data_IF_449336631067
#
_entry.id   IF_449336631067
#
_cell.length_a   1.000
_cell.length_b   1.000
_cell.length_c   1.000
_cell.angle_alpha   90.00
_cell.angle_beta   90.00
_cell.angle_gamma   90.00
#
_symmetry.space_group_name_H-M   'P 1'
#
loop_
_entity.id
_entity.type
_entity.pdbx_description
1 polymer ?
#
# COMPACT_ATOMS: atom_id res chain seq x y z
N UNK A 1 9.60 -34.60 6.36
CA UNK A 1 10.55 -34.89 5.25
C UNK A 1 11.63 -34.32 5.56
N UNK A 2 12.90 -34.59 4.66
CA UNK A 2 14.10 -34.03 5.21
C UNK A 2 13.77 -32.37 4.49
N UNK A 3 14.61 -31.90 4.78
CA UNK A 3 14.13 -30.37 3.77
C UNK A 3 15.44 -30.13 3.17
N UNK A 4 16.74 -30.72 3.14
CA UNK A 4 17.59 -30.77 1.96
C UNK A 4 16.61 -31.02 0.62
N UNK A 5 16.46 -32.66 1.01
CA UNK A 5 15.46 -33.27 -0.40
C UNK A 5 14.25 -31.99 -1.36
N UNK A 6 13.87 -31.48 -0.39
CA UNK A 6 12.65 -30.67 -0.32
C UNK A 6 13.67 -29.21 -1.50
N UNK A 7 14.32 -29.01 -0.70
CA UNK A 7 15.19 -27.68 -1.52
C UNK A 7 15.81 -28.36 -3.02
N UNK A 8 16.41 -29.07 -2.58
CA UNK A 8 17.27 -30.23 -4.33
C UNK A 8 15.95 -30.23 -5.00
N UNK A 9 15.05 -30.72 -4.80
CA UNK A 9 13.77 -31.17 -5.47
C UNK A 9 13.51 -29.59 -6.21
N UNK A 10 13.06 -28.61 -5.57
CA UNK A 10 12.91 -27.06 -6.19
C UNK A 10 14.16 -26.58 -7.05
N UNK A 11 15.35 -26.85 -6.31
CA UNK A 11 16.59 -26.53 -7.58
C UNK A 11 16.71 -27.29 -8.50
N UNK A 12 16.01 -28.21 -8.57
CA UNK A 12 16.65 -28.50 -10.09
C UNK A 12 15.25 -29.11 -10.74
N UNK A 13 14.50 -27.96 -10.65
CA UNK A 13 13.14 -27.11 -10.93
C UNK A 13 11.46 -28.54 -10.88
N UNK A 14 11.85 -28.88 -10.07
CA UNK A 14 10.26 -30.40 -9.22
C UNK A 14 9.76 -29.47 -8.53
N UNK A 15 8.44 -29.71 -8.69
CA UNK A 15 6.96 -28.87 -7.81
C UNK A 15 6.90 -29.45 -6.93
N UNK A 16 6.56 -28.75 -5.67
CA UNK A 16 6.04 -29.19 -4.37
C UNK A 16 4.75 -29.86 -4.29
N UNK A 17 4.53 -30.45 -3.56
CA UNK A 17 2.59 -30.44 -3.27
C UNK A 17 2.34 -29.98 -1.90
N UNK A 18 1.54 -29.74 -1.92
CA UNK A 18 0.59 -29.49 -0.51
C UNK A 18 1.40 -29.83 0.96
N UNK A 19 1.71 -31.39 1.03
CA UNK A 19 2.18 -31.80 2.17
C UNK A 19 3.65 -31.46 1.98
N UNK A 20 3.96 -31.06 1.20
CA UNK A 20 5.99 -30.26 1.24
C UNK A 20 5.98 -29.17 1.55
N UNK A 21 5.04 -28.52 0.95
CA UNK A 21 4.82 -26.77 1.38
C UNK A 21 4.58 -26.39 2.21
N UNK A 22 3.76 -27.41 3.66
CA UNK A 22 3.36 -27.29 4.85
C UNK A 22 4.45 -27.82 5.61
N UNK A 23 5.21 -28.82 5.05
CA UNK A 23 6.48 -29.23 6.11
C UNK A 23 7.63 -28.05 6.00
N UNK A 24 7.77 -27.83 5.20
CA UNK A 24 8.65 -26.49 4.68
C UNK A 24 8.20 -25.26 5.60
N UNK A 25 7.04 -24.41 5.74
CA UNK A 25 6.44 -23.49 6.12
C UNK A 25 6.29 -23.55 7.65
N UNK A 26 5.76 -24.75 8.30
CA UNK A 26 5.59 -24.84 9.40
C UNK A 26 7.17 -25.51 10.14
N UNK A 27 7.30 -26.38 9.74
CA UNK A 27 8.69 -26.89 9.79
C UNK A 27 9.82 -24.67 10.45
N UNK A 28 10.00 -24.25 9.49
CA UNK A 28 10.91 -22.57 9.49
C UNK A 28 9.67 -21.91 10.71
N UNK A 29 8.23 -22.16 10.91
CA UNK A 29 7.72 -21.66 11.96
C UNK A 29 8.03 -21.59 13.76
N UNK A 30 8.21 -23.76 13.48
CA UNK A 30 8.52 -24.01 14.89
C UNK A 30 9.87 -23.90 15.11
N UNK A 31 10.92 -23.77 13.87
CA UNK A 31 12.37 -23.18 14.19
C UNK A 31 13.06 -25.05 13.74
N UNK A 32 12.43 -26.05 13.35
CA UNK A 32 13.13 -27.17 12.48
C UNK A 32 13.88 -27.09 11.43
N UNK A 33 13.09 -25.82 10.50
CA UNK A 33 13.58 -25.32 9.21
C UNK A 33 14.75 -24.16 9.92
N UNK A 34 15.66 -24.10 9.63
CA UNK A 34 17.17 -23.36 9.93
C UNK A 34 16.71 -22.10 8.75
N UNK A 35 17.48 -20.90 9.23
CA UNK A 35 16.89 -19.88 7.90
C UNK A 35 18.12 -19.81 7.05
N UNK A 36 19.09 -20.13 6.89
CA UNK A 36 19.77 -20.70 5.77
C UNK A 36 19.33 -21.72 4.69
N UNK A 37 18.68 -22.95 5.70
CA UNK A 37 17.80 -23.58 4.60
C UNK A 37 16.50 -22.80 3.59
N UNK A 38 15.95 -22.01 4.68
CA UNK A 38 14.86 -21.46 4.22
C UNK A 38 15.23 -20.54 3.52
N UNK A 39 16.27 -19.68 3.25
CA UNK A 39 17.00 -18.74 2.25
C UNK A 39 17.37 -19.94 1.37
N UNK A 40 18.20 -20.83 0.90
CA UNK A 40 18.25 -21.66 0.13
C UNK A 40 17.10 -22.00 -0.26
N UNK A 41 15.98 -22.49 -0.13
CA UNK A 41 14.63 -22.65 -0.74
C UNK A 41 14.03 -21.37 -1.34
N UNK A 42 14.38 -20.45 -0.74
CA UNK A 42 14.00 -18.96 -1.84
C UNK A 42 14.51 -18.21 -2.52
N UNK A 43 15.55 -18.70 -2.39
CA UNK A 43 16.40 -18.53 -3.77
C UNK A 43 16.30 -19.65 -5.17
N UNK A 44 15.92 -21.21 -4.44
CA UNK A 44 15.38 -21.82 -5.32
C UNK A 44 14.49 -21.51 -5.74
N UNK A 45 13.33 -21.30 -5.64
CA UNK A 45 12.02 -20.59 -6.10
C UNK A 45 12.28 -19.29 -6.73
N UNK A 46 13.29 -18.43 -6.59
CA UNK A 46 13.71 -17.19 -6.96
C UNK A 46 13.99 -17.64 -8.59
N UNK A 47 14.98 -18.69 -8.86
CA UNK A 47 15.55 -18.73 -9.76
C UNK A 47 14.57 -19.54 -10.65
N UNK A 48 14.09 -20.67 -10.11
CA UNK A 48 13.06 -22.01 -11.08
C UNK A 48 11.50 -21.39 -11.02
N UNK A 49 11.13 -20.08 -10.42
CA UNK A 49 9.60 -19.85 -10.61
C UNK A 49 8.35 -21.24 -9.81
N UNK A 50 7.63 -20.76 -9.29
CA UNK A 50 6.44 -21.99 -9.04
C UNK A 50 5.59 -22.13 -9.88
N UNK A 51 4.47 -22.75 -9.97
CA UNK A 51 3.40 -22.91 -10.79
C UNK A 51 2.52 -22.10 -10.02
N UNK A 52 1.41 -21.74 -10.59
CA UNK A 52 0.11 -20.91 -10.07
C UNK A 52 -0.45 -21.82 -9.28
N UNK A 53 -0.45 -23.19 -9.42
CA UNK A 53 -1.18 -24.03 -7.98
C UNK A 53 -0.27 -24.27 -7.07
N UNK A 54 0.67 -24.10 -7.22
CA UNK A 54 2.29 -24.33 -5.83
C UNK A 54 2.00 -22.81 -5.32
N UNK A 55 1.94 -21.77 -6.24
CA UNK A 55 1.50 -20.36 -5.68
C UNK A 55 0.66 -20.72 -4.34
N UNK A 56 -0.51 -21.04 -4.89
CA UNK A 56 -1.68 -21.21 -4.46
C UNK A 56 -1.52 -21.44 -3.44
N UNK A 57 -1.49 -22.71 -3.09
CA UNK A 57 -0.93 -24.33 -1.95
C UNK A 57 -0.54 -23.10 -0.68
N UNK A 58 1.00 -23.10 -1.06
CA UNK A 58 1.76 -21.99 -0.28
C UNK A 58 0.90 -20.81 0.30
N UNK A 59 0.50 -20.14 -0.35
CA UNK A 59 -0.38 -18.80 0.07
C UNK A 59 -1.43 -19.44 1.15
N UNK A 60 -1.59 -20.21 0.66
CA UNK A 60 -3.02 -20.89 1.79
C UNK A 60 -2.35 -21.71 2.99
N UNK A 61 -1.30 -22.55 2.75
CA UNK A 61 -0.39 -22.70 4.07
C UNK A 61 0.30 -21.33 4.73
N UNK A 62 0.81 -20.86 4.20
CA UNK A 62 0.90 -19.25 4.59
C UNK A 62 -0.14 -18.85 5.73
N UNK A 63 -1.22 -18.53 4.90
CA UNK A 63 -2.30 -17.89 5.74
C UNK A 63 -2.87 -18.12 6.77
N UNK A 64 -2.51 -19.87 7.39
CA UNK A 64 -3.16 -20.74 8.09
C UNK A 64 -1.98 -21.21 9.05
N UNK A 65 -0.98 -20.48 8.84
CA UNK A 65 0.27 -20.26 9.87
C UNK A 65 0.01 -20.00 11.16
N UNK A 66 -0.94 -18.86 11.53
CA UNK A 66 -1.46 -18.05 12.33
C UNK A 66 -3.00 -18.15 12.55
N UNK A 67 -3.35 -17.05 12.93
CA UNK A 67 -4.88 -17.00 13.15
C UNK A 67 -5.50 -16.08 12.04
N UNK A 68 -6.36 -17.01 11.40
CA UNK A 68 -7.39 -16.94 10.61
C UNK A 68 -8.54 -15.80 11.49
N UNK A 69 -9.04 -14.67 10.85
CA UNK A 69 -9.91 -13.80 11.52
C UNK A 69 -11.38 -14.18 10.45
N UNK A 70 -12.44 -14.68 11.61
CA UNK A 70 -13.58 -14.79 11.37
C UNK A 70 -14.29 -13.67 11.23
N UNK A 71 -14.81 -12.88 10.28
CA UNK A 71 -15.69 -11.57 9.91
C UNK A 71 -16.84 -12.09 10.04
N UNK A 72 -17.24 -12.85 10.11
CA UNK A 72 -19.08 -13.42 10.08
C UNK A 72 -20.12 -12.63 11.08
N UNK A 73 -19.29 -12.49 11.73
CA UNK A 73 -20.11 -11.48 13.17
C UNK A 73 -20.08 -10.12 12.74
N UNK A 74 -20.00 -9.82 11.30
CA UNK A 74 -20.30 -8.17 10.73
C UNK A 74 -20.86 -8.71 9.51
N UNK A 75 -22.31 -8.51 9.51
CA UNK A 75 -22.94 -8.41 8.41
C UNK A 75 -22.59 -7.91 7.33
N UNK A 76 -23.41 -8.16 6.10
CA UNK A 76 -22.82 -7.47 4.97
C UNK A 76 -21.70 -8.07 4.15
N UNK A 77 -21.04 -7.46 3.09
CA UNK A 77 -19.95 -7.93 1.91
C UNK A 77 -19.27 -7.05 2.70
N UNK A 78 -18.00 -7.69 3.66
CA UNK A 78 -16.62 -7.39 3.18
C UNK A 78 -15.47 -6.57 2.12
N UNK A 79 -15.50 -5.34 2.35
CA UNK A 79 -14.28 -5.13 1.05
C UNK A 79 -13.11 -4.83 1.52
N UNK A 80 -11.88 -5.25 1.09
CA UNK A 80 -10.71 -4.94 1.87
C UNK A 80 -9.76 -4.39 0.59
N UNK A 81 -8.69 -2.77 0.55
CA UNK A 81 -8.29 -3.33 -0.65
C UNK A 81 -6.37 -3.09 0.27
N UNK A 82 -6.07 -3.64 -0.79
CA UNK A 82 -4.19 -3.85 -0.65
C UNK A 82 -3.55 -3.17 -1.69
N UNK A 83 -2.26 -1.87 -1.28
CA UNK A 83 -1.50 -1.83 -2.10
C UNK A 83 -0.25 -1.95 -2.02
N UNK A 84 0.19 -2.82 -3.14
CA UNK A 84 1.89 -3.21 -3.06
C UNK A 84 2.85 -2.12 -2.80
N UNK A 85 2.31 -1.18 -2.34
CA UNK A 85 3.37 0.05 -1.82
C UNK A 85 3.41 1.34 -2.80
N UNK A 86 3.93 2.39 -1.98
CA UNK A 86 4.52 3.53 -3.22
C UNK A 86 5.24 5.07 -2.22
N UNK A 87 5.12 5.93 -3.21
CA UNK A 87 5.25 7.17 -2.48
C UNK A 87 4.01 7.80 -2.70
N UNK A 88 3.45 8.15 -1.73
CA UNK A 88 2.24 9.05 -1.68
C UNK A 88 0.79 8.39 -1.58
N UNK A 89 1.17 7.19 -1.49
CA UNK A 89 0.13 5.91 -0.73
C UNK A 89 -0.39 6.54 0.00
N UNK A 90 -1.30 7.46 0.21
CA UNK A 90 -2.56 7.62 0.95
C UNK A 90 -4.03 7.20 0.75
N UNK A 91 -4.31 6.30 -0.60
CA UNK A 91 -5.64 5.77 -1.17
C UNK A 91 -6.28 5.20 0.08
N UNK A 92 -5.49 4.70 0.99
CA UNK A 92 -6.47 3.92 2.01
C UNK A 92 -7.43 4.80 2.68
N UNK A 93 -6.78 6.22 3.05
CA UNK A 93 -7.67 6.89 4.29
C UNK A 93 -8.31 8.00 3.11
N UNK A 94 -8.63 8.09 1.83
CA UNK A 94 -10.12 8.44 0.95
C UNK A 94 -10.82 7.21 0.97
N UNK A 95 -10.25 5.91 0.48
CA UNK A 95 -11.26 5.44 -0.07
C UNK A 95 -12.00 4.70 1.09
N UNK A 96 -11.23 4.29 1.93
CA UNK A 96 -11.99 3.28 2.79
C UNK A 96 -13.57 4.50 3.73
N UNK A 97 -13.51 5.59 4.07
CA UNK A 97 -14.56 6.51 4.54
C UNK A 97 -15.55 6.85 3.06
N UNK A 98 -15.26 6.54 1.91
CA UNK A 98 -15.88 6.66 0.43
C UNK A 98 -16.70 5.54 0.38
N UNK A 99 -16.29 4.40 0.78
CA UNK A 99 -16.80 2.74 -0.06
C UNK A 99 -17.68 2.74 1.23
N UNK A 100 -16.96 3.06 2.91
CA UNK A 100 -18.22 2.90 3.86
C UNK A 100 -19.50 3.99 3.84
N UNK A 101 -19.03 5.27 3.33
CA UNK A 101 -20.55 6.18 3.11
C UNK A 101 -21.63 5.71 2.28
N UNK A 102 -20.98 4.89 0.97
CA UNK A 102 -21.62 3.92 0.37
C UNK A 102 -22.26 2.59 0.86
N UNK A 103 -22.16 2.28 2.48
CA UNK A 103 -22.51 1.27 2.66
C UNK A 103 -22.12 -0.07 2.88
N UNK A 104 -21.13 -0.10 2.34
CA UNK A 104 -19.99 -1.08 2.46
C UNK A 104 -19.36 -0.98 3.28
N UNK A 105 -19.28 -2.67 4.10
CA UNK A 105 -18.38 -2.51 5.17
C UNK A 105 -16.96 -2.68 4.84
N UNK A 106 -15.61 -2.19 6.14
CA UNK A 106 -14.69 -1.88 5.47
C UNK A 106 -13.99 -2.49 7.11
N UNK A 107 -13.37 -3.64 7.11
CA UNK A 107 -13.13 -4.37 8.82
C UNK A 107 -11.42 -4.25 7.82
N UNK A 108 -10.53 -3.25 7.68
CA UNK A 108 -9.43 -3.19 7.09
C UNK A 108 -8.26 -3.40 8.45
N UNK A 109 -7.08 -4.53 7.91
CA UNK A 109 -5.89 -4.74 9.19
C UNK A 109 -4.63 -4.13 7.69
N UNK A 110 -3.80 -3.10 8.33
CA UNK A 110 -3.34 -2.40 7.48
C UNK A 110 -1.84 -2.39 8.32
N UNK A 111 -0.41 -2.08 7.47
CA UNK A 111 1.00 -2.20 7.36
C UNK A 111 1.64 -0.83 8.05
N UNK A 112 2.72 -1.19 8.64
CA UNK A 112 3.18 0.16 9.06
C UNK A 112 4.42 0.70 7.37
N UNK A 113 5.18 1.60 7.42
CA UNK A 113 5.95 2.15 6.52
C UNK A 113 7.07 0.64 6.47
N UNK A 114 7.71 0.70 4.90
CA UNK A 114 8.62 0.18 4.93
C UNK A 114 9.73 1.08 3.82
N UNK A 115 11.00 0.60 3.84
CA UNK A 115 11.35 1.39 3.34
C UNK A 115 11.51 2.92 2.76
N UNK A 116 11.41 3.48 1.49
CA UNK A 116 11.13 4.45 0.98
C UNK A 116 9.10 4.79 1.22
N UNK A 117 8.77 4.06 1.51
CA UNK A 117 7.17 3.89 0.86
C UNK A 117 6.66 4.11 2.33
N UNK A 118 5.60 5.02 2.86
CA UNK A 118 4.88 5.30 3.70
C UNK A 118 3.81 4.43 3.96
N UNK A 119 3.59 4.09 5.59
CA UNK A 119 2.41 3.42 6.20
C UNK A 119 1.38 3.61 6.64
N UNK A 120 0.36 3.16 5.89
CA UNK A 120 -1.00 3.42 6.34
C UNK A 120 -0.73 3.73 8.07
N UNK A 121 -0.50 2.89 8.69
CA UNK A 121 -0.86 3.18 10.18
C UNK A 121 -0.01 4.42 10.76
N UNK A 122 1.26 4.14 10.54
CA UNK A 122 1.98 5.24 10.59
C UNK A 122 1.23 6.98 10.63
N UNK A 123 0.65 6.96 9.50
CA UNK A 123 0.01 8.21 8.28
C UNK A 123 -1.56 8.08 9.97
N UNK A 124 -1.97 7.48 10.09
CA UNK A 124 -3.16 7.28 11.03
C UNK A 124 -2.49 7.82 12.46
N UNK A 125 -1.31 7.48 13.16
CA UNK A 125 -1.12 7.89 14.45
C UNK A 125 -0.72 9.55 14.17
N UNK A 126 -0.34 9.50 13.05
CA UNK A 126 -0.18 11.16 13.51
C UNK A 126 -1.29 12.36 13.60
N UNK A 127 -2.77 11.40 13.64
CA UNK A 127 -3.46 12.19 14.18
C UNK A 127 -3.62 12.08 15.77
N UNK A 128 -3.04 12.86 16.33
CA UNK A 128 -3.43 12.58 17.88
C UNK A 128 -4.48 11.96 18.40
N UNK A 129 -4.15 10.76 19.25
CA UNK A 129 -5.02 10.24 20.33
C UNK A 129 -5.20 9.10 19.46
N UNK A 130 -4.74 8.97 18.24
CA UNK A 130 -5.51 8.13 17.39
C UNK A 130 -4.54 6.46 17.74
N UNK A 131 -5.46 5.63 17.96
CA UNK A 131 -5.50 4.20 18.56
C UNK A 131 -5.23 3.21 17.47
N UNK A 132 -4.50 2.59 17.22
CA UNK A 132 -4.44 1.56 15.89
C UNK A 132 -4.04 0.19 16.20
N UNK A 133 -4.41 -0.31 17.28
CA UNK A 133 -4.25 -1.34 18.19
C UNK A 133 -5.68 -1.54 18.88
N UNK A 134 -6.39 -2.75 18.40
CA UNK A 134 -7.96 -2.56 19.29
C UNK A 134 -8.16 -4.18 19.28
N UNK A 135 -8.65 -4.23 20.38
CA UNK A 135 -9.01 -5.98 20.47
C UNK A 135 -9.90 -6.26 19.46
N UNK A 136 -10.17 -7.60 18.91
CA UNK A 136 -11.03 -8.05 17.90
C UNK A 136 -12.24 -7.79 18.47
N UNK A 137 -13.07 -7.11 19.77
CA UNK A 137 -14.07 -7.42 20.10
C UNK A 137 -14.32 -5.51 19.54
N UNK A 138 -13.10 -4.59 20.15
CA UNK A 138 -13.51 -3.68 19.44
C UNK A 138 -13.70 -3.32 18.09
N UNK A 139 -12.70 -3.91 17.44
CA UNK A 139 -12.81 -4.03 15.97
C UNK A 139 -14.20 -4.17 15.41
N UNK A 140 -14.40 -5.39 15.82
CA UNK A 140 -16.01 -6.12 15.32
C UNK A 140 -17.13 -4.69 15.41
N UNK A 141 -17.44 -4.31 17.36
CA UNK A 141 -17.65 -3.26 17.61
C UNK A 141 -17.79 -2.28 16.57
N UNK A 142 -16.88 -1.40 16.62
CA UNK A 142 -16.85 -0.41 15.29
C UNK A 142 -17.24 -1.04 13.83
N UNK A 143 -16.71 -1.39 13.40
CA UNK A 143 -16.90 -2.06 12.02
C UNK A 143 -18.85 -2.31 12.04
N UNK A 144 -19.27 -2.91 13.03
CA UNK A 144 -20.85 -2.94 13.34
C UNK A 144 -21.76 -1.58 12.95
N UNK A 145 -20.80 -0.58 14.23
CA UNK A 145 -21.52 0.68 14.36
C UNK A 145 -20.99 1.18 13.76
N UNK A 146 -20.29 1.94 12.84
CA UNK A 146 -19.94 3.14 11.76
C UNK A 146 -19.59 2.43 10.32
N UNK A 147 -19.85 1.44 10.10
CA UNK A 147 -19.11 0.63 8.73
C UNK A 147 -17.58 0.44 8.42
N UNK A 148 -16.77 1.04 9.47
CA UNK A 148 -15.29 1.08 8.96
C UNK A 148 -14.26 1.12 10.21
N UNK A 149 -13.17 0.22 9.68
CA UNK A 149 -12.14 0.89 11.14
C UNK A 149 -11.21 0.26 10.49
N UNK A 150 -10.00 1.09 10.55
CA UNK A 150 -8.68 0.57 10.01
C UNK A 150 -7.73 0.88 11.14
N UNK A 151 -6.81 -0.71 11.26
CA UNK A 151 -6.07 -1.06 12.28
C UNK A 151 -5.24 -1.64 12.23
N UNK A 152 -3.77 -1.63 12.80
CA UNK A 152 -2.37 -1.98 12.70
C UNK A 152 -2.76 -3.62 12.88
N UNK A 153 -2.11 -4.76 11.85
CA UNK A 153 -2.21 -5.99 11.47
C UNK A 153 -1.52 -6.94 13.12
N UNK A 154 -2.61 -7.64 13.28
CA UNK A 154 -2.10 -8.11 14.94
C UNK A 154 -1.03 -9.27 14.39
N UNK A 155 -0.21 -9.48 15.59
CA UNK A 155 1.17 -10.34 15.16
C UNK A 155 0.93 -11.74 15.25
N UNK A 156 -0.46 -11.93 15.11
CA UNK A 156 -1.30 -13.58 15.10
C UNK A 156 -1.23 -14.32 13.79
N UNK A 157 -1.71 -12.87 12.56
CA UNK A 157 -1.83 -13.25 11.46
C UNK A 157 0.00 -13.52 10.62
N UNK A 158 -0.64 -14.87 9.90
CA UNK A 158 -0.01 -15.35 8.71
C UNK A 158 1.92 -15.41 9.30
N UNK A 159 2.08 -15.75 10.43
CA UNK A 159 3.08 -15.97 11.34
C UNK A 159 4.55 -16.38 9.70
N UNK A 160 4.35 -17.54 9.37
CA UNK A 160 5.57 -17.59 8.55
C UNK A 160 5.33 -16.26 7.74
N UNK A 161 4.71 -15.64 7.26
CA UNK A 161 5.19 -14.39 6.12
C UNK A 161 5.61 -13.34 7.23
N UNK A 162 5.47 -13.45 8.29
CA UNK A 162 6.48 -12.37 8.82
C UNK A 162 7.82 -13.14 9.05
N UNK A 163 8.51 -13.75 9.25
CA UNK A 163 9.30 -14.67 9.63
C UNK A 163 9.92 -14.74 7.99
N UNK A 164 9.13 -15.17 7.03
CA UNK A 164 9.94 -15.31 5.71
C UNK A 164 10.27 -13.93 5.18
N UNK A 165 9.64 -12.84 5.10
CA UNK A 165 9.45 -11.47 4.77
C UNK A 165 11.12 -11.08 5.53
N UNK A 166 10.74 -11.21 6.12
CA UNK A 166 12.44 -11.13 7.33
C UNK A 166 13.89 -11.12 6.79
N UNK A 167 13.67 -12.80 6.19
CA UNK A 167 14.41 -12.97 5.59
C UNK A 167 14.82 -13.14 4.20
N UNK A 168 13.83 -12.84 3.14
CA UNK A 168 13.90 -12.05 2.31
C UNK A 168 14.12 -10.62 2.08
N UNK A 169 13.82 -9.73 2.70
CA UNK A 169 15.08 -8.89 3.18
C UNK A 169 16.31 -8.59 3.35
N UNK A 170 17.07 -9.54 3.60
CA UNK A 170 18.21 -9.92 3.34
C UNK A 170 19.14 -10.82 2.20
N UNK A 171 18.09 -11.27 2.20
CA UNK A 171 18.47 -12.84 1.04
C UNK A 171 18.10 -12.17 -0.53
N UNK A 172 18.06 -11.06 -0.79
CA UNK A 172 17.69 -10.38 -2.01
C UNK A 172 17.03 -11.52 -3.17
N UNK A 173 15.90 -11.88 -2.55
CA UNK A 173 14.65 -12.88 -2.85
C UNK A 173 13.25 -12.11 -2.69
N UNK A 174 13.25 -10.62 -2.65
CA UNK A 174 11.82 -9.83 -2.44
C UNK A 174 11.43 -9.47 -3.42
N UNK A 175 12.05 -9.80 -5.08
CA UNK A 175 11.42 -9.49 -6.35
C UNK A 175 11.07 -10.40 -6.83
N UNK A 176 10.56 -11.86 -6.41
CA UNK A 176 10.33 -13.21 -6.19
C UNK A 176 8.99 -13.12 -6.73
N UNK A 177 8.27 -13.14 -7.69
CA UNK A 177 6.47 -12.59 -7.91
C UNK A 177 5.66 -13.95 -7.52
N UNK A 178 5.82 -15.44 -7.06
CA UNK A 178 5.37 -15.92 -6.62
C UNK A 178 5.39 -15.83 -5.04
N UNK A 179 6.63 -15.49 -4.48
CA UNK A 179 6.83 -15.02 -2.97
C UNK A 179 6.29 -13.99 -2.88
N UNK A 180 5.93 -12.86 -3.69
CA UNK A 180 5.53 -11.28 -3.22
C UNK A 180 3.93 -11.91 -3.18
N UNK A 181 3.59 -12.40 -4.29
CA UNK A 181 1.66 -12.97 -4.42
C UNK A 181 1.26 -13.90 -3.33
N UNK A 182 1.91 -14.65 -2.27
CA UNK A 182 2.02 -15.12 -1.35
C UNK A 182 1.94 -14.65 -0.37
N UNK A 183 2.61 -13.49 -0.22
CA UNK A 183 3.13 -12.75 1.31
C UNK A 183 1.72 -12.01 1.30
N UNK A 184 1.51 -11.42 -0.04
CA UNK A 184 0.24 -10.23 -0.28
C UNK A 184 -1.13 -11.31 0.09
N UNK A 185 -1.45 -12.48 -0.58
CA UNK A 185 -2.58 -13.10 -0.62
C UNK A 185 -2.47 -13.71 0.95
N UNK A 186 -1.58 -14.38 1.60
CA UNK A 186 -2.24 -14.98 2.46
C UNK A 186 -2.36 -14.23 3.83
N UNK A 187 -2.32 -13.15 3.91
CA UNK A 187 -2.81 -11.82 4.84
C UNK A 187 -4.31 -11.25 4.56
N UNK A 188 -4.14 -11.34 3.39
CA UNK A 188 -5.55 -11.00 2.97
C UNK A 188 -6.85 -11.82 2.74
N UNK A 189 -6.14 -13.25 3.22
CA UNK A 189 -7.03 -14.31 2.98
C UNK A 189 -7.45 -14.26 4.80
N UNK A 190 -5.95 -14.51 5.27
CA UNK A 190 -6.36 -14.60 6.50
C UNK A 190 -6.85 -13.39 7.56
N UNK A 191 -7.16 -12.54 6.73
CA UNK A 191 -7.71 -10.73 7.48
C UNK A 191 -9.30 -11.36 6.94
N UNK A 192 -10.02 -12.35 6.21
CA UNK A 192 -11.53 -12.77 6.26
C UNK A 192 -12.01 -12.21 5.35
N UNK A 193 -11.76 -11.14 4.26
CA UNK A 193 -12.62 -9.98 3.94
C UNK A 193 -13.22 -10.58 2.71
N UNK A 194 -14.77 -11.04 2.15
CA UNK A 194 -15.42 -11.11 1.49
C UNK A 194 -14.58 -11.56 -0.32
N UNK A 195 -14.22 -9.98 -0.17
CA UNK A 195 -14.01 -9.30 -1.42
C UNK A 195 -12.23 -8.46 -1.33
N UNK A 196 -11.77 -8.55 -2.27
CA UNK A 196 -10.41 -7.87 -2.39
C UNK A 196 -9.89 -7.12 -3.52
N UNK A 197 -9.78 -5.75 -3.26
CA UNK A 197 -9.19 -5.21 -4.69
C UNK A 197 -7.61 -4.54 -3.96
N UNK A 198 -6.97 -5.41 -4.85
CA UNK A 198 -5.39 -5.21 -5.41
C UNK A 198 -5.08 -3.97 -6.18
N UNK A 199 -4.41 -2.91 -5.52
CA UNK A 199 -3.70 -1.48 -6.02
C UNK A 199 -2.24 -2.07 -6.27
N UNK A 200 -2.22 -2.08 -7.73
CA UNK A 200 -0.58 -3.02 -8.05
C UNK A 200 0.07 -1.88 -8.32
N UNK A 201 0.87 -1.12 -8.00
CA UNK A 201 1.69 0.05 -8.76
C UNK A 201 2.61 -0.48 -9.08
N UNK A 202 3.09 0.65 -10.28
CA UNK A 202 4.41 0.26 -11.49
C UNK A 202 5.09 1.62 -11.16
N UNK A 203 6.32 1.62 -11.64
CA UNK A 203 7.21 2.62 -11.61
C UNK A 203 8.61 2.69 -10.83
N UNK A 204 8.97 3.75 -10.97
CA UNK A 204 10.46 3.94 -10.22
C UNK A 204 10.25 3.97 -8.61
N UNK A 205 8.79 4.20 -7.99
CA UNK A 205 8.23 4.30 -6.72
C UNK A 205 7.95 2.87 -6.11
N UNK A 206 7.65 1.65 -7.37
CA UNK A 206 6.71 0.45 -7.05
C UNK A 206 8.28 -0.76 -7.24
N UNK A 207 7.48 -1.31 -6.32
CA UNK A 207 8.28 -3.01 -5.87
C UNK A 207 8.40 -3.48 -8.15
N UNK A 208 7.32 -3.60 -8.96
CA UNK A 208 7.09 -3.53 -9.90
C UNK A 208 7.39 -2.54 -11.01
N UNK A 209 8.72 -2.92 -11.84
CA UNK A 209 9.21 -1.64 -12.18
C UNK A 209 8.57 -1.45 -13.87
N UNK A 210 7.83 -3.01 -14.45
CA UNK A 210 6.86 -2.60 -15.51
C UNK A 210 5.25 -2.74 -15.61
N UNK A 211 5.07 -2.22 -16.24
CA UNK A 211 3.21 -2.37 -16.37
C UNK A 211 3.08 -4.05 -16.64
N UNK A 212 3.96 -4.46 -17.32
CA UNK A 212 3.68 -6.13 -17.66
C UNK A 212 3.80 -7.44 -16.16
N UNK A 213 5.28 -6.50 -15.88
CA UNK A 213 5.25 -7.44 -14.93
C UNK A 213 4.37 -6.85 -13.62
N UNK A 214 3.57 -6.10 -13.29
CA UNK A 214 2.81 -5.56 -12.61
C UNK A 214 1.53 -6.60 -13.25
N UNK A 215 1.05 -6.81 -14.11
CA UNK A 215 -0.23 -7.34 -14.43
C UNK A 215 0.03 -9.01 -14.17
N UNK A 216 1.62 -9.70 -14.14
CA UNK A 216 1.60 -10.77 -14.39
C UNK A 216 1.42 -10.63 -12.72
N UNK A 217 2.24 -10.09 -11.62
CA UNK A 217 1.61 -10.31 -10.24
C UNK A 217 0.24 -10.16 -10.22
N UNK A 218 -0.90 -9.45 -10.73
CA UNK A 218 -1.86 -9.27 -10.22
C UNK A 218 -2.55 -10.51 -10.83
N UNK A 219 -2.70 -11.19 -12.07
CA UNK A 219 -3.11 -12.08 -12.94
C UNK A 219 -2.96 -13.44 -11.42
N UNK A 220 -1.53 -13.61 -10.94
CA UNK A 220 -1.01 -14.13 -9.98
C UNK A 220 -2.27 -14.59 -8.77
N UNK A 221 -2.28 -12.82 -7.98
CA UNK A 221 -2.56 -12.73 -6.81
C UNK A 221 -4.56 -12.73 -7.32
N UNK A 222 -5.01 -12.44 -8.47
CA UNK A 222 -6.38 -12.57 -8.74
C UNK A 222 -7.08 -13.98 -8.77
N UNK A 223 -6.10 -15.23 -9.16
CA UNK A 223 -6.30 -16.14 -9.21
C UNK A 223 -6.03 -17.15 -7.93
N UNK A 224 -5.30 -16.78 -7.24
CA UNK A 224 -5.18 -17.22 -6.00
C UNK A 224 -6.21 -16.96 -4.68
N UNK A 225 -6.80 -15.77 -4.85
CA UNK A 225 -7.91 -15.19 -4.32
C UNK A 225 -9.25 -15.93 -4.85
N UNK A 226 -9.56 -15.82 -6.30
CA UNK A 226 -10.63 -16.46 -6.94
C UNK A 226 -10.50 -17.93 -6.69
N UNK A 227 -9.36 -18.72 -6.50
CA UNK A 227 -9.66 -20.01 -5.56
C UNK A 227 -9.65 -20.52 -4.27
N UNK A 228 -9.56 -19.05 -3.52
CA UNK A 228 -10.18 -19.53 -2.16
C UNK A 228 -11.63 -18.95 -1.97
N UNK A 229 -12.27 -18.69 -2.99
CA UNK A 229 -13.81 -18.14 -3.03
C UNK A 229 -13.62 -16.75 -2.41
N UNK A 230 -12.76 -15.97 -2.49
CA UNK A 230 -12.90 -14.68 -2.73
C UNK A 230 -13.54 -13.50 -4.30
N UNK A 231 -14.01 -12.70 -4.23
CA UNK A 231 -13.96 -11.66 -5.38
C UNK A 231 -12.85 -10.81 -5.25
N UNK A 232 -11.83 -10.97 -6.19
CA UNK A 232 -10.68 -10.16 -6.56
C UNK A 232 -10.97 -9.67 -7.69
N UNK A 233 -10.43 -8.41 -7.97
CA UNK A 233 -9.64 -7.89 -8.83
C UNK A 233 -8.26 -6.90 -8.22
N UNK A 234 -7.37 -6.40 -9.50
CA UNK A 234 -5.98 -5.93 -9.65
C UNK A 234 -6.45 -4.62 -9.86
N UNK A 235 -5.87 -3.56 -9.78
CA UNK A 235 -5.97 -2.59 -10.40
C UNK A 235 -4.58 -2.20 -11.23
N UNK A 236 -3.57 -1.70 -11.88
CA UNK A 236 -2.36 -1.42 -12.06
C UNK A 236 -2.21 0.27 -12.41
N UNK A 237 -1.36 0.98 -11.05
CA UNK A 237 -1.44 2.19 -11.08
C UNK A 237 -0.34 2.98 -11.27
N UNK A 238 0.25 3.58 -11.45
CA UNK A 238 1.34 4.57 -11.61
C UNK A 238 1.77 4.74 -10.31
N UNK A 239 3.39 4.70 -10.72
CA UNK A 239 4.34 5.30 -9.70
C UNK A 239 5.64 5.52 -9.94
N UNK A 240 5.70 6.00 -11.29
CA UNK A 240 7.13 6.71 -11.24
C UNK A 240 6.78 8.24 -11.16
N UNK A 241 5.90 8.69 -10.14
CA UNK A 241 5.15 10.09 -10.26
C UNK A 241 4.51 9.54 -8.76
N UNK A 242 5.37 10.53 -7.76
CA UNK A 242 4.45 10.26 -6.34
C UNK A 242 2.93 10.83 -6.52
N UNK A 243 1.85 10.07 -5.71
CA UNK A 243 0.77 10.36 -6.10
C UNK A 243 0.10 11.19 -5.17
N UNK A 244 -0.21 12.61 -5.52
CA UNK A 244 -0.71 13.62 -5.21
C UNK A 244 0.27 14.84 -4.72
N UNK A 245 0.28 15.47 -3.71
CA UNK A 245 1.65 16.66 -3.75
C UNK A 245 2.36 16.15 -2.68
N UNK A 246 2.06 15.59 -1.34
CA UNK A 246 2.19 15.72 -0.08
C UNK A 246 2.53 14.02 0.05
N UNK A 247 4.01 14.39 0.38
CA UNK A 247 4.79 12.70 0.91
C UNK A 247 5.42 13.21 2.33
N UNK A 248 4.95 12.23 3.30
CA UNK A 248 5.07 12.24 5.00
C UNK A 248 3.76 12.01 5.69
N UNK A 249 3.98 11.92 6.89
CA UNK A 249 3.00 11.50 7.56
C UNK A 249 1.53 12.14 7.79
N UNK A 250 1.81 13.27 8.47
CA UNK A 250 -0.01 14.46 8.44
C UNK A 250 0.33 14.55 7.55
N UNK A 251 1.28 15.38 6.56
CA UNK A 251 0.75 15.47 5.13
C UNK A 251 0.44 15.29 3.98
N UNK A 252 0.11 13.18 4.22
CA UNK A 252 -0.73 12.87 3.32
C UNK A 252 -2.40 12.78 4.32
N UNK A 253 -2.38 12.87 5.79
CA UNK A 253 -3.64 12.91 6.23
C UNK A 253 -4.27 14.28 5.61
N UNK A 254 -3.88 15.44 5.65
CA UNK A 254 -4.22 16.53 5.34
C UNK A 254 -4.49 16.44 3.81
N UNK A 255 -3.93 15.90 2.97
CA UNK A 255 -3.74 15.78 1.23
C UNK A 255 -5.30 14.87 1.10
N UNK A 256 -5.43 13.85 2.05
CA UNK A 256 -6.55 12.78 2.18
C UNK A 256 -8.16 13.30 2.73
N UNK A 257 -7.68 14.38 3.32
CA UNK A 257 -8.97 15.31 3.82
C UNK A 257 -9.68 16.34 2.64
N UNK A 258 -8.43 16.54 1.86
CA UNK A 258 -8.62 17.68 0.70
C UNK A 258 -9.57 17.02 -0.28
N UNK A 259 -9.14 15.98 -0.53
CA UNK A 259 -9.84 14.99 -1.34
C UNK A 259 -10.94 14.86 -0.75
N UNK A 260 -11.61 13.94 0.30
CA UNK A 260 -12.64 13.97 0.81
C UNK A 260 -13.73 15.28 0.92
N UNK A 261 -12.65 16.39 1.23
CA UNK A 261 -13.47 17.61 0.90
C UNK A 261 -14.44 18.51 -0.34
N UNK A 262 -13.44 17.50 -1.47
CA UNK A 262 -13.60 18.28 -2.87
C UNK A 262 -12.41 18.86 -3.37
N UNK A 263 -11.50 18.85 -2.65
CA UNK A 263 -10.64 20.16 -2.95
C UNK A 263 -8.91 19.08 -3.10
N UNK A 264 -8.91 18.09 -3.21
CA UNK A 264 -7.38 17.37 -3.28
C UNK A 264 -7.05 17.69 -4.76
N UNK A 265 -5.88 16.96 -4.98
CA UNK A 265 -5.13 17.07 -6.33
C UNK A 265 -5.54 15.96 -7.21
N UNK A 266 -5.98 16.40 -8.48
CA UNK A 266 -6.72 15.62 -9.44
C UNK A 266 -6.21 14.31 -9.51
N UNK A 267 -4.90 13.70 -9.65
CA UNK A 267 -4.32 12.94 -9.63
C UNK A 267 -4.67 11.33 -8.85
N UNK A 268 -4.79 12.39 -7.48
CA UNK A 268 -5.05 11.56 -6.46
C UNK A 268 -6.60 10.91 -5.94
N UNK A 269 -7.48 12.13 -6.51
CA UNK A 269 -8.46 11.67 -6.50
C UNK A 269 -9.05 11.31 -8.04
N UNK A 270 -8.50 11.28 -8.87
CA UNK A 270 -9.30 10.07 -9.75
C UNK A 270 -8.52 8.91 -9.64
N UNK A 271 -7.36 8.86 -9.15
CA UNK A 271 -7.00 7.51 -8.67
C UNK A 271 -7.98 6.73 -7.68
N UNK A 272 -7.87 7.56 -6.51
CA UNK A 272 -8.83 6.77 -5.43
C UNK A 272 -10.67 7.05 -5.93
N UNK A 273 -11.43 7.57 -6.85
CA UNK A 273 -12.35 7.15 -7.50
C UNK A 273 -12.73 6.27 -7.75
N UNK A 274 -11.33 5.92 -8.66
CA UNK A 274 -11.32 4.64 -9.64
C UNK A 274 -11.41 3.00 -8.83
N UNK A 275 -10.64 3.53 -7.48
CA UNK A 275 -10.41 2.28 -6.52
C UNK A 275 -12.02 1.76 -5.96
N UNK A 276 -12.31 3.36 -5.36
CA UNK A 276 -13.36 3.05 -4.61
C UNK A 276 -14.43 2.56 -5.77
N UNK A 277 -14.69 2.85 -7.25
CA UNK A 277 -15.74 2.56 -8.05
C UNK A 277 -15.59 0.76 -7.84
N UNK A 278 -14.00 0.38 -8.24
CA UNK A 278 -13.98 -1.36 -8.30
C UNK A 278 -14.10 -1.47 -7.00
N UNK A 279 -13.96 -0.93 -5.91
CA UNK A 279 -14.61 -1.81 -4.76
C UNK A 279 -16.29 -1.94 -3.98
N UNK A 280 -16.87 -0.93 -4.78
CA UNK A 280 -18.03 -1.04 -4.91
C UNK A 280 -18.50 -2.13 -5.58
N UNK A 281 -17.77 -2.22 -6.77
CA UNK A 281 -18.05 -3.57 -8.16
C UNK A 281 -18.37 -4.50 -7.33
N UNK A 282 -17.36 -4.84 -6.85
CA UNK A 282 -16.77 -6.18 -6.48
C UNK A 282 -18.01 -6.44 -4.83
N UNK A 283 -18.50 -5.51 -4.09
CA UNK A 283 -19.66 -5.62 -3.15
C UNK A 283 -21.01 -5.89 -3.73
N UNK A 284 -20.88 -5.95 -5.25
CA UNK A 284 -22.19 -6.05 -5.78
C UNK A 284 -23.14 -4.61 -5.71
N UNK A 285 -22.62 -3.51 -5.41
CA UNK A 285 -23.52 -2.31 -5.62
C UNK A 285 -24.20 -1.96 -6.80
N UNK A 286 -23.51 -2.16 -8.02
CA UNK A 286 -23.38 -1.56 -9.21
C UNK A 286 -22.81 -1.75 -10.05
N UNK A 287 -22.99 -1.36 -11.52
CA UNK A 287 -21.93 -1.51 -12.77
C UNK A 287 -20.85 -0.68 -12.56
N UNK A 288 -19.71 -0.68 -12.93
CA UNK A 288 -18.68 0.63 -12.69
C UNK A 288 -19.19 2.34 -12.76
N UNK A 289 -19.90 2.35 -13.73
CA UNK A 289 -20.46 3.66 -13.89
C UNK A 289 -21.06 4.64 -12.57
N UNK A 290 -22.02 3.58 -12.48
CA UNK A 290 -22.51 3.99 -11.35
C UNK A 290 -22.41 3.71 -9.62
N UNK A 291 -21.58 2.74 -9.90
CA UNK A 291 -20.29 2.93 -8.43
C UNK A 291 -19.25 4.12 -8.42
N UNK A 292 -18.78 4.41 -9.83
CA UNK A 292 -18.29 5.65 -9.93
C UNK A 292 -18.93 6.76 -9.32
N UNK A 293 -20.30 7.24 -9.68
CA UNK A 293 -21.46 8.44 -9.59
C UNK A 293 -21.62 8.12 -7.80
N UNK A 294 -21.40 7.01 -7.24
CA UNK A 294 -22.16 7.09 -6.08
C UNK A 294 -20.55 7.29 -5.14
N UNK A 295 -19.28 6.85 -5.65
CA UNK A 295 -18.41 7.16 -4.75
C UNK A 295 -17.97 9.03 -5.08
N UNK A 296 -18.57 9.68 -6.54
CA UNK A 296 -18.42 11.23 -6.74
C UNK A 296 -19.24 11.81 -5.69
N UNK A 297 -20.08 11.28 -5.21
CA UNK A 297 -21.89 12.12 -4.54
C UNK A 297 -21.36 12.05 -3.44
N UNK A 298 -20.82 10.91 -2.51
CA UNK A 298 -20.35 10.58 -0.94
C UNK A 298 -19.38 12.16 -1.09
N UNK A 299 -18.38 12.22 -1.81
CA UNK A 299 -17.51 13.47 -1.72
C UNK A 299 -17.82 14.51 -1.72
N UNK A 300 -18.86 14.63 -2.73
CA UNK A 300 -19.89 16.03 -3.00
C UNK A 300 -20.94 16.55 -2.01
N UNK A 301 -21.61 15.98 -1.11
CA UNK A 301 -22.37 15.93 0.10
C UNK A 301 -21.42 16.25 0.87
N UNK A 302 -19.74 15.89 1.49
CA UNK A 302 -19.51 15.94 2.44
C UNK A 302 -18.95 14.48 3.52
N UNK A 303 -20.44 13.50 2.86
CA UNK A 303 -20.63 12.36 3.85
C UNK A 303 -19.10 11.04 4.07
N UNK A 304 -18.63 11.48 3.16
CA UNK A 304 -17.20 10.49 2.97
C UNK A 304 -16.26 11.28 4.07
N UNK A 305 -16.16 12.56 3.96
CA UNK A 305 -15.62 13.18 5.22
C UNK A 305 -15.78 13.26 6.47
N UNK A 306 -17.37 13.09 6.67
CA UNK A 306 -17.79 12.84 8.09
C UNK A 306 -17.87 10.92 8.63
N UNK A 307 -17.40 10.55 7.73
CA UNK A 307 -17.74 8.98 7.74
C UNK A 307 -15.89 9.20 8.19
N UNK A 308 -14.98 9.72 7.49
CA UNK A 308 -13.26 9.65 7.77
C UNK A 308 -13.49 10.19 9.59
N UNK A 309 -14.01 11.19 9.77
CA UNK A 309 -13.72 12.13 11.25
C UNK A 309 -14.26 10.91 12.18
N UNK A 310 -15.71 9.99 12.20
CA UNK A 310 -16.03 8.95 12.96
C UNK A 310 -15.22 8.42 13.04
N UNK A 311 -14.25 7.57 11.68
CA UNK A 311 -13.64 6.37 12.43
C UNK A 311 -12.57 7.38 13.37
N UNK A 312 -12.07 8.16 12.85
CA UNK A 312 -10.68 8.51 13.82
C UNK A 312 -11.27 9.17 15.20
N UNK A 313 -12.74 9.51 15.22
CA UNK A 313 -12.60 9.50 16.38
C UNK A 313 -13.16 8.54 17.27
N UNK A 314 -13.96 7.38 16.79
CA UNK A 314 -13.99 5.97 17.38
C UNK A 314 -12.71 5.27 17.73
N UNK A 315 -11.27 5.58 16.92
CA UNK A 315 -10.48 5.21 17.56
C UNK A 315 -9.60 6.43 18.34
N UNK A 316 -10.32 7.24 19.03
CA UNK A 316 -9.33 8.31 20.31
C UNK A 316 -8.59 9.65 19.17
N UNK A 317 -9.22 9.35 18.10
CA UNK A 317 -8.20 10.95 17.40
C UNK A 317 -8.91 11.63 17.48
N UNK A 318 -8.45 13.05 17.79
CA UNK A 318 -8.41 14.26 17.74
C UNK A 318 -8.78 15.18 17.12
N UNK A 319 -9.78 14.81 15.71
CA UNK A 319 -10.84 15.28 15.02
C UNK A 319 -10.63 16.43 14.03
N UNK A 320 -10.50 17.87 15.70
CA UNK A 320 -10.50 19.28 15.29
C UNK A 320 -9.01 18.91 14.41
N UNK A 321 -8.10 18.27 14.32
CA UNK A 321 -6.71 18.46 13.10
C UNK A 321 -7.04 18.62 11.81
N UNK A 322 -8.67 17.84 11.39
CA UNK A 322 -8.70 17.47 10.28
C UNK A 322 -9.72 18.26 9.37
N UNK A 323 -10.11 19.54 10.88
CA UNK A 323 -10.99 20.53 9.85
C UNK A 323 -9.79 21.44 10.26
N UNK A 324 -8.90 22.03 10.99
CA UNK A 324 -8.00 22.79 10.73
C UNK A 324 -6.64 22.33 11.19
N UNK A 325 -5.90 22.09 9.84
CA UNK A 325 -4.53 21.63 9.58
C UNK A 325 -3.76 22.51 10.89
N UNK A 326 -3.37 23.66 11.39
CA UNK A 326 -2.84 24.29 12.40
C UNK A 326 -2.50 23.38 13.41
N UNK A 327 -3.60 22.70 13.64
CA UNK A 327 -3.53 21.59 15.52
C UNK A 327 -2.57 20.51 15.19
N UNK A 328 -1.96 20.25 13.70
CA UNK A 328 -1.05 19.26 13.98
C UNK A 328 0.09 19.62 14.49
N UNK A 329 1.00 18.51 14.75
CA UNK A 329 2.63 19.38 15.09
C UNK A 329 2.95 19.58 13.79
N UNK A 330 3.86 20.68 14.42
CA UNK A 330 4.55 21.75 13.23
C UNK A 330 6.02 21.39 13.17
N UNK A 331 6.74 21.13 11.63
CA UNK A 331 8.06 20.91 11.79
C UNK A 331 8.29 22.04 12.31
N UNK A 332 9.94 21.72 12.65
CA UNK A 332 10.60 22.03 13.14
C UNK A 332 11.43 24.00 12.33
N UNK A 333 11.34 23.02 11.13
CA UNK A 333 11.79 24.05 10.26
C UNK A 333 11.54 23.96 8.81
N UNK A 334 11.42 24.58 7.70
CA UNK A 334 11.31 24.68 6.29
C UNK A 334 12.58 25.07 5.79
N UNK A 335 12.39 24.08 4.37
CA UNK A 335 13.29 24.22 3.42
C UNK A 335 12.56 24.56 2.27
N UNK A 336 12.89 25.32 1.19
CA UNK A 336 12.68 25.57 -0.39
C UNK A 336 13.39 24.82 -1.13
N UNK A 337 12.99 24.19 -2.05
CA UNK A 337 14.18 23.25 -2.62
C UNK A 337 13.93 24.24 -4.52
N UNK A 338 14.86 24.87 -4.73
CA UNK A 338 14.66 25.89 -5.94
C UNK A 338 15.65 24.73 -6.82
N UNK A 339 15.15 25.23 -8.31
CA UNK A 339 15.21 24.18 -9.86
C UNK A 339 16.51 25.23 -10.26
N UNK A 340 17.54 24.66 -10.13
CA UNK A 340 18.73 25.28 -10.92
C UNK A 340 18.68 25.50 -12.33
N UNK A 341 18.10 25.24 -13.13
CA UNK A 341 17.76 25.33 -14.58
C UNK A 341 16.47 25.83 -14.85
N UNK A 342 16.56 26.70 -15.72
CA UNK A 342 14.95 26.04 -16.76
C UNK A 342 14.84 24.84 -17.65
N UNK A 343 13.69 24.13 -17.60
CA UNK A 343 13.23 23.36 -18.36
C UNK A 343 12.26 22.56 -18.22
N UNK A 344 11.41 21.61 -18.73
CA UNK A 344 10.62 20.53 -18.67
C UNK A 344 11.18 19.77 -17.13
N UNK A 345 10.34 19.06 -16.30
CA UNK A 345 10.51 17.79 -15.57
C UNK A 345 10.54 16.59 -16.25
N UNK A 346 11.15 16.20 -16.60
CA UNK A 346 10.97 14.74 -17.64
C UNK A 346 11.03 13.36 -16.90
N UNK A 347 11.98 13.54 -15.71
CA UNK A 347 11.72 12.20 -15.05
C UNK A 347 12.14 12.97 -13.33
N UNK A 348 11.01 12.40 -12.71
CA UNK A 348 10.60 12.39 -11.09
C UNK A 348 10.95 11.42 -10.08
N UNK A 349 12.15 11.29 -10.00
CA UNK A 349 12.19 9.34 -9.40
C UNK A 349 11.40 9.37 -7.90
N UNK A 350 10.37 8.40 -7.93
CA UNK A 350 9.39 8.43 -6.65
C UNK A 350 10.14 7.72 -5.78
N UNK A 351 10.88 6.59 -5.90
CA UNK A 351 11.77 6.10 -4.89
C UNK A 351 12.81 7.11 -4.44
N UNK A 352 13.49 8.17 -5.44
CA UNK A 352 13.91 9.19 -4.76
C UNK A 352 13.50 10.20 -3.69
N UNK A 353 12.35 10.75 -4.25
CA UNK A 353 11.71 11.55 -3.57
C UNK A 353 11.20 10.65 -1.79
N UNK A 354 10.84 9.37 -2.09
CA UNK A 354 10.50 8.70 -0.64
C UNK A 354 11.62 8.85 0.38
N UNK A 355 12.74 8.61 -0.41
CA UNK A 355 13.88 8.42 -0.20
C UNK A 355 14.01 9.43 0.88
N UNK A 356 14.51 10.54 0.28
CA UNK A 356 14.19 11.75 0.91
C UNK A 356 13.19 12.54 1.80
N UNK A 357 12.01 11.56 1.77
CA UNK A 357 11.26 11.71 3.09
C UNK A 357 11.68 10.93 4.37
N UNK A 358 11.94 9.94 4.10
CA UNK A 358 12.80 8.89 5.03
C UNK A 358 13.58 9.64 5.67
N UNK A 359 14.72 10.40 4.63
CA UNK A 359 15.67 11.47 5.59
C UNK A 359 15.74 12.28 6.29
N UNK A 360 13.98 12.73 5.75
CA UNK A 360 13.90 13.80 6.81
C UNK A 360 13.24 13.73 8.06
N UNK A 361 12.99 12.31 8.18
CA UNK A 361 12.05 11.85 9.83
C UNK A 361 11.05 11.13 9.28
N UNK A 362 10.33 11.61 8.29
CA UNK A 362 9.18 10.43 7.64
C UNK A 362 8.52 9.53 7.78
N UNK A 363 10.01 8.77 7.80
CA UNK A 363 9.93 7.02 7.58
C UNK A 363 11.58 6.63 8.42
N UNK A 364 11.28 5.51 8.92
CA UNK A 364 12.42 4.68 9.63
C UNK A 364 13.44 4.43 8.94
N UNK A 365 14.55 4.77 8.82
CA UNK A 365 15.95 4.28 8.47
C UNK A 365 16.37 2.73 9.32
N UNK A 366 16.29 2.47 10.17
CA UNK A 366 16.17 0.68 11.00
C UNK A 366 14.82 1.26 11.77
N UNK A 367 14.53 -0.26 11.96
CA UNK A 367 13.03 -1.16 12.80
C UNK A 367 14.01 -0.05 14.20
N UNK A 368 12.35 0.46 15.02
CA UNK A 368 12.29 1.11 15.54
C UNK A 368 12.90 2.04 15.94
N UNK A 369 13.61 2.75 14.74
CA UNK A 369 13.71 4.68 14.44
C UNK A 369 12.26 5.28 15.16
N UNK A 370 12.11 6.69 16.02
CA UNK A 370 11.20 7.26 15.91
C UNK A 370 10.56 7.91 14.84
N UNK A 371 9.76 8.20 14.28
CA UNK A 371 8.97 8.79 13.16
C UNK A 371 8.86 10.44 13.75
N UNK A 372 9.21 11.33 13.27
CA UNK A 372 8.89 12.60 13.41
C UNK A 372 7.60 12.72 12.00
N UNK A 373 6.20 12.97 12.76
CA UNK A 373 5.04 13.27 11.96
C UNK A 373 5.02 14.26 11.16
N UNK A 374 5.48 15.53 11.67
CA UNK A 374 5.52 16.73 10.71
C UNK A 374 6.34 17.00 9.81
N UNK A 375 7.73 15.78 9.76
CA UNK A 375 8.45 15.88 8.58
C UNK A 375 7.84 15.33 7.38
N UNK A 376 8.38 15.89 5.89
CA UNK A 376 7.84 15.00 4.69
C UNK A 376 8.40 16.20 3.97
N UNK A 377 7.64 15.96 2.58
CA UNK A 377 8.44 17.15 1.66
C UNK A 377 6.68 17.26 0.79
N UNK A 378 6.30 18.84 0.40
CA UNK A 378 5.30 19.28 -0.25
C UNK A 378 5.74 19.80 -1.85
N UNK A 379 4.80 18.45 -2.95
CA UNK A 379 5.68 18.88 -4.25
C UNK A 379 4.96 20.09 -4.64
N UNK A 380 5.69 21.10 -5.54
CA UNK A 380 5.11 22.24 -6.26
C UNK A 380 5.20 21.74 -7.63
N UNK A 381 6.43 20.92 -8.43
CA UNK A 381 6.34 20.58 -9.54
C UNK A 381 6.20 19.04 -9.56
N UNK A 382 6.13 18.39 -10.64
CA UNK A 382 5.98 17.11 -11.17
C UNK A 382 6.29 16.81 -12.18
N UNK A 383 6.55 15.79 -12.94
CA UNK A 383 6.79 15.36 -14.09
C UNK A 383 5.70 16.18 -15.19
N UNK A 384 6.40 16.78 -16.39
CA UNK A 384 5.53 17.49 -17.28
C UNK A 384 5.39 18.75 -16.91
N UNK A 385 5.62 19.60 -15.65
CA UNK A 385 5.98 20.56 -15.44
C UNK A 385 6.95 21.26 -16.36
N UNK A 386 6.87 22.91 -16.49
CA UNK A 386 7.78 23.59 -16.96
C UNK A 386 8.14 24.51 -15.55
N UNK A 387 9.50 24.23 -15.65
CA UNK A 387 9.84 25.45 -14.30
C UNK A 387 11.02 26.14 -14.78
N UNK A 388 11.49 27.75 -14.16
CA UNK A 388 12.49 28.55 -14.47
C UNK A 388 13.27 28.26 -13.55
N UNK A 389 14.33 28.83 -13.62
CA UNK A 389 15.86 28.46 -12.25
C UNK A 389 15.12 29.81 -11.19
N UNK A 390 15.50 29.46 -10.12
CA UNK A 390 15.05 29.67 -8.82
C UNK A 390 13.65 29.60 -8.77
N UNK A 391 12.76 28.91 -8.83
CA UNK A 391 11.40 28.66 -9.24
C UNK A 391 11.19 27.24 -7.92
N UNK A 392 10.10 27.40 -6.95
CA UNK A 392 10.24 26.15 -6.14
C UNK A 392 9.83 25.11 -6.10
N UNK A 393 10.58 23.98 -6.57
CA UNK A 393 10.12 22.53 -7.30
C UNK A 393 9.59 21.90 -5.97
N UNK A 394 9.75 21.75 -4.51
CA UNK A 394 9.26 21.34 -3.41
C UNK A 394 9.68 21.94 -1.73
N UNK A 395 8.89 21.98 -0.83
CA UNK A 395 9.31 22.44 0.59
C UNK A 395 9.79 21.32 0.97
N UNK A 396 10.52 20.78 2.11
CA UNK A 396 10.86 20.27 2.86
C UNK A 396 10.45 20.66 4.56
N UNK A 397 9.91 19.93 5.41
CA UNK A 397 9.36 19.69 6.59
C UNK A 397 10.30 18.88 7.40
N UNK A 398 10.89 19.44 8.18
CA UNK A 398 11.90 18.86 9.28
C UNK A 398 12.91 19.48 10.05
N UNK A 399 14.08 19.07 10.76
CA UNK A 399 15.29 19.16 11.47
C UNK A 399 16.18 20.23 10.52
N UNK A 400 16.67 20.92 10.46
CA UNK A 400 17.32 21.83 9.33
C UNK A 400 18.43 21.02 9.21
N UNK A 401 18.82 20.61 10.11
CA UNK A 401 19.89 19.49 9.50
C UNK A 401 20.18 18.51 8.16
N UNK A 402 18.99 18.05 8.45
CA UNK A 402 18.59 17.20 7.04
C UNK A 402 18.69 17.10 5.98
N UNK A 403 17.97 18.99 5.90
CA UNK A 403 17.61 19.15 4.39
C UNK A 403 18.51 18.85 3.08
N UNK A 404 20.09 19.13 3.64
CA UNK A 404 21.23 18.86 2.86
C UNK A 404 21.00 17.46 2.24
N UNK A 405 21.30 16.53 3.01
CA UNK A 405 21.26 15.09 2.66
C UNK A 405 20.00 14.53 1.79
N UNK A 406 18.44 15.30 1.94
CA UNK A 406 17.48 15.24 1.67
C UNK A 406 17.50 15.75 0.20
N UNK A 407 18.07 16.77 0.21
CA UNK A 407 18.12 17.77 -1.46
C UNK A 407 18.68 16.77 -2.42
N UNK A 408 19.97 16.60 -2.11
CA UNK A 408 21.04 15.74 -2.77
C UNK A 408 19.84 14.33 -3.18
N UNK A 409 19.56 14.04 -2.22
CA UNK A 409 18.85 12.72 -2.77
C UNK A 409 17.67 12.83 -3.58
N UNK A 410 17.05 13.65 -3.37
CA UNK A 410 15.93 14.01 -3.76
C UNK A 410 16.27 14.47 -5.54
N UNK A 411 17.49 15.31 -5.10
CA UNK A 411 17.99 15.97 -6.76
C UNK A 411 18.62 14.88 -7.99
N UNK A 412 19.14 13.84 -7.35
CA UNK A 412 19.77 12.38 -7.45
C UNK A 412 18.25 11.55 -8.86
N UNK A 413 17.29 11.94 -8.59
CA UNK A 413 16.20 11.77 -9.30
C UNK A 413 15.64 12.26 -10.01
N UNK A 414 15.82 14.01 -10.03
CA UNK A 414 15.66 14.71 -10.89
C UNK A 414 16.29 14.91 -12.31
N UNK A 415 15.23 14.52 -13.73
CA UNK A 415 16.12 15.36 -14.88
C UNK A 415 15.20 16.22 -15.52
N UNK A 416 15.86 17.05 -16.60
CA UNK A 416 15.30 18.08 -16.69
C UNK A 416 15.38 17.75 -18.60
N UNK A 417 14.42 18.31 -19.37
CA UNK A 417 14.62 18.12 -20.40
C UNK A 417 14.23 19.50 -21.32
N UNK A 418 14.61 19.95 -22.68
CA UNK A 418 13.70 20.64 -23.34
C UNK A 418 12.43 20.43 -24.26
N UNK A 419 11.96 20.04 -23.86
CA UNK A 419 10.74 18.90 -24.61
C UNK A 419 9.83 18.66 -23.54
N UNK A 420 8.76 18.68 -23.67
CA UNK A 420 7.76 18.01 -22.58
C UNK A 420 7.19 16.91 -22.76
N UNK A 421 7.31 15.84 -21.66
CA UNK A 421 7.09 14.37 -21.58
C UNK A 421 6.02 13.83 -21.92
N UNK A 422 5.82 12.99 -22.96
CA UNK A 422 4.49 12.81 -22.70
C UNK A 422 3.57 11.79 -21.31
N UNK A 423 2.43 12.29 -21.67
CA UNK A 423 1.66 12.09 -20.35
C UNK A 423 1.85 10.27 -20.22
N UNK A 424 1.70 10.52 -19.28
CA UNK A 424 1.46 9.03 -18.65
C UNK A 424 0.28 8.44 -17.82
N UNK A 425 -0.64 7.44 -18.44
CA UNK A 425 -1.69 7.28 -17.84
C UNK A 425 -1.68 6.68 -16.28
N UNK A 426 -3.03 7.14 -15.42
CA UNK A 426 -2.68 6.69 -13.94
C UNK A 426 -3.04 5.13 -13.63
N UNK A 427 -3.69 5.04 -14.50
CA UNK A 427 -4.38 3.72 -14.39
C UNK A 427 -3.87 2.82 -16.11
N UNK A 428 -2.94 1.72 -15.72
CA UNK A 428 -2.56 1.00 -16.96
C UNK A 428 -3.68 0.22 -17.58
N UNK A 429 -4.10 -0.80 -16.39
CA UNK A 429 -5.27 -1.67 -16.51
C UNK A 429 -5.79 -2.55 -15.22
N UNK A 430 -6.84 -2.47 -15.52
CA UNK A 430 -7.69 -3.91 -14.83
C UNK A 430 -7.30 -5.48 -15.08
N UNK A 431 -7.06 -6.10 -13.76
CA UNK A 431 -6.79 -7.16 -13.74
C UNK A 431 -8.41 -8.06 -13.32
N UNK A 432 -9.21 -9.02 -14.44
CA UNK A 432 -10.24 -9.53 -13.08
C UNK A 432 -10.20 -10.94 -13.16
N UNK A 433 -10.70 -12.18 -12.59
CA UNK A 433 -10.86 -13.60 -13.26
C UNK A 433 -11.48 -13.79 -14.85
N UNK A 434 -11.42 -12.99 -15.43
CA UNK A 434 -12.67 -13.20 -16.44
C UNK A 434 -11.20 -12.33 -17.62
N UNK A 435 -10.07 -11.56 -17.16
CA UNK A 435 -9.14 -10.87 -18.03
C UNK A 435 -8.55 -9.52 -17.47
N UNK A 436 -7.70 -9.11 -18.70
CA UNK A 436 -6.97 -7.97 -18.26
C UNK A 436 -7.71 -6.87 -19.43
N UNK A 437 -7.97 -6.33 -19.04
CA UNK A 437 -8.40 -4.60 -19.46
C UNK A 437 -7.40 -3.17 -19.47
N UNK A 438 -6.83 -2.99 -20.88
CA UNK A 438 -5.92 -2.18 -20.81
C UNK A 438 -6.56 -0.96 -21.20
N UNK A 439 -6.38 0.23 -20.54
CA UNK A 439 -6.40 1.48 -20.63
C UNK A 439 -5.56 2.28 -21.63
#
# INVERSE_FOLDING_TARGET
MRIYDLIAKKRDGGTHSREELESIVNGYVSGEVADYQMAAWMMAVYLRGMTDEETAELTDVMAHSGVMVDLSPIPGIKVDKHSTGGVGDKTTLVIAPIVAACGVKIAKMSGRGLGHTGGTIDKMESVPGTRTALTQEEFFAQVNRIGLSVIGQSEGIAVADKKMYALRDVTATVSCIPLIASSIMSKKLASGSDAILLDVTTGTGAFMKTVDQSIELAKLMVSIGTHHGRRVAAMITDMDTPLGHNIGNSLEVMESMDVLKGCGPADLTEVCLQLAANMLVLAGKGTPAECRAMAQAVIADGSAFAKCKEMFAAQGGDTRVLDDYSLFEQPAARYELLAEQDGYIVANDAEKIGSASVLLGAGRQKKGDPLDFAAGITLHKKRGDYVHKGESLATFYGAADKFEAAAAEYCSGLVYGAEKPEEAPLVYALVTKDGVERY
#
